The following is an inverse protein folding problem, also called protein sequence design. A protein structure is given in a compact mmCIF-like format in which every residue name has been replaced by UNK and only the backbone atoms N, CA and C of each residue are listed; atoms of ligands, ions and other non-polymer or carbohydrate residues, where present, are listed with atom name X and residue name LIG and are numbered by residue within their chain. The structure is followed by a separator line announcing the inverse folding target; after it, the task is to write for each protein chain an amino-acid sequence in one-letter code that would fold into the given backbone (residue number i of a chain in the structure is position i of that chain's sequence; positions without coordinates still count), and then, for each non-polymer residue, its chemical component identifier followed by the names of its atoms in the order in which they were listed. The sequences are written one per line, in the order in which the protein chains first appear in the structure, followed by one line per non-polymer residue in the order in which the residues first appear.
data_IF_981766840896
#
_entry.id   IF_981766840896
#
_cell.length_a   1.000
_cell.length_b   1.000
_cell.length_c   1.000
_cell.angle_alpha   90.00
_cell.angle_beta   90.00
_cell.angle_gamma   90.00
#
_symmetry.space_group_name_H-M   'P 1'
#
loop_
_entity.id
_entity.type
_entity.pdbx_description
1 polymer ?
#
# COMPACT_ATOMS: atom_id res chain seq x y z
N UNK A 1 27.07 10.11 3.15
CA UNK A 1 26.37 10.33 2.20
C UNK A 1 26.95 9.63 1.33
N UNK A 2 26.60 8.08 1.13
CA UNK A 2 27.40 7.40 -0.38
C UNK A 2 26.53 7.91 -1.27
N UNK A 3 27.04 8.51 -2.23
CA UNK A 3 26.46 9.10 -3.40
C UNK A 3 26.30 7.62 -4.55
N UNK A 4 25.24 7.22 -4.78
CA UNK A 4 24.62 6.28 -5.41
C UNK A 4 25.63 6.87 -6.64
N UNK A 5 26.43 6.36 -7.08
CA UNK A 5 26.72 6.25 -9.05
C UNK A 5 26.35 5.17 -9.62
N UNK A 6 24.58 6.01 -9.62
CA UNK A 6 23.80 5.82 -10.76
C UNK A 6 23.55 6.52 -11.49
N UNK A 7 23.85 6.30 -12.79
CA UNK A 7 23.48 7.03 -14.06
C UNK A 7 21.82 7.57 -13.69
N UNK A 8 21.36 8.96 -13.62
CA UNK A 8 20.32 9.71 -13.58
C UNK A 8 19.12 9.17 -14.02
N UNK A 9 19.72 8.44 -15.64
CA UNK A 9 18.52 7.51 -16.29
C UNK A 9 18.06 6.39 -15.35
N UNK A 10 18.86 5.43 -15.00
CA UNK A 10 18.31 4.34 -14.20
C UNK A 10 17.59 4.80 -12.93
N UNK A 11 18.08 5.93 -12.07
CA UNK A 11 17.12 6.45 -10.88
C UNK A 11 15.64 6.68 -11.29
N UNK A 12 15.87 7.50 -12.75
CA UNK A 12 14.58 7.60 -13.08
C UNK A 12 13.27 6.77 -13.55
N UNK A 13 14.16 5.66 -14.45
CA UNK A 13 13.43 4.86 -14.75
C UNK A 13 12.83 3.85 -13.51
N UNK A 14 13.87 3.62 -12.98
CA UNK A 14 13.12 2.90 -11.68
C UNK A 14 12.27 3.38 -10.46
N UNK A 15 12.59 4.78 -10.90
CA UNK A 15 11.51 5.55 -9.50
C UNK A 15 10.26 5.55 -10.27
N UNK A 16 10.02 6.16 -11.85
CA UNK A 16 8.91 4.98 -12.19
C UNK A 16 7.80 4.67 -12.46
N UNK A 17 8.71 3.73 -12.92
CA UNK A 17 7.93 2.16 -12.94
C UNK A 17 7.65 1.68 -11.80
N UNK A 18 8.26 2.08 -10.26
CA UNK A 18 7.91 2.20 -8.41
C UNK A 18 6.64 2.69 -8.72
N UNK A 19 6.72 4.24 -9.03
CA UNK A 19 5.45 4.96 -8.48
C UNK A 19 4.24 4.45 -9.46
N UNK A 20 4.51 3.83 -10.69
CA UNK A 20 3.07 3.65 -11.47
C UNK A 20 2.79 2.48 -10.72
N UNK A 21 3.78 1.25 -10.45
CA UNK A 21 3.04 0.24 -9.43
C UNK A 21 2.10 0.37 -7.92
N UNK A 22 3.03 1.34 -7.19
CA UNK A 22 2.48 1.92 -6.02
C UNK A 22 1.42 2.51 -6.57
N UNK A 23 1.02 3.21 -7.09
CA UNK A 23 -0.42 4.22 -7.57
C UNK A 23 -1.22 2.69 -8.27
N UNK A 24 -0.75 1.96 -8.94
CA UNK A 24 -1.85 0.97 -8.83
C UNK A 24 -2.32 0.09 -8.18
N UNK A 25 -1.38 -0.60 -7.09
CA UNK A 25 -1.68 -1.10 -5.60
C UNK A 25 -2.58 -0.44 -5.35
N UNK A 26 -2.79 0.96 -5.15
CA UNK A 26 -3.59 1.95 -3.90
C UNK A 26 -4.79 2.12 -4.92
N UNK A 27 -4.72 2.25 -6.11
CA UNK A 27 -6.01 2.27 -6.93
C UNK A 27 -6.86 1.23 -6.94
N UNK A 28 -6.06 -0.12 -6.91
CA UNK A 28 -6.98 -1.44 -6.90
C UNK A 28 -7.82 -1.90 -5.35
N UNK A 29 -7.77 -1.12 -4.54
CA UNK A 29 -8.10 -1.27 -3.46
C UNK A 29 -9.56 -0.67 -3.59
N UNK A 30 -10.28 0.37 -3.85
CA UNK A 30 -11.77 0.54 -4.15
C UNK A 30 -12.23 0.06 -4.81
N UNK A 31 -11.79 -0.77 -6.39
CA UNK A 31 -12.34 -1.23 -7.06
C UNK A 31 -13.03 -2.98 -6.66
N UNK A 32 -11.69 -3.50 -6.31
CA UNK A 32 -11.82 -4.77 -5.57
C UNK A 32 -12.94 -4.78 -3.97
N UNK A 33 -13.12 -3.81 -3.56
CA UNK A 33 -13.94 -3.82 -2.44
C UNK A 33 -15.41 -3.54 -2.88
N UNK A 34 -15.89 -3.08 -4.20
CA UNK A 34 -17.15 -3.15 -4.79
C UNK A 34 -17.37 -4.04 -5.33
N UNK A 35 -16.27 -4.73 -5.92
CA UNK A 35 -16.92 -5.96 -6.83
C UNK A 35 -16.92 -7.26 -5.60
N UNK A 36 -16.86 -7.29 -4.18
CA UNK A 36 -17.07 -7.91 -3.56
C UNK A 36 -18.10 -7.36 -2.51
N UNK A 37 -18.54 -6.34 -2.67
CA UNK A 37 -19.73 -5.80 -1.51
C UNK A 37 -20.81 -6.33 -0.87
N UNK A 38 -21.28 -7.29 -2.17
CA UNK A 38 -22.66 -8.06 -2.11
C UNK A 38 -22.74 -9.25 -1.86
N UNK A 39 -21.27 -9.85 -1.54
CA UNK A 39 -21.18 -11.25 -0.94
C UNK A 39 -21.69 -11.27 0.34
N UNK A 40 -22.54 -12.19 0.66
CA UNK A 40 -23.99 -12.43 1.93
C UNK A 40 -23.05 -12.38 2.91
N UNK A 41 -21.45 -12.86 3.23
CA UNK A 41 -20.83 -12.96 4.36
C UNK A 41 -19.93 -11.76 4.25
N UNK A 42 -19.64 -10.93 3.61
CA UNK A 42 -19.11 -9.48 3.72
C UNK A 42 -20.36 -8.26 4.15
N UNK A 43 -21.21 -8.44 3.38
CA UNK A 43 -22.22 -7.18 2.98
C UNK A 43 -21.84 -5.83 3.16
N UNK A 44 -20.99 -5.10 2.35
CA UNK A 44 -20.41 -3.89 2.51
C UNK A 44 -21.28 -3.08 1.80
N UNK A 45 -21.55 -1.65 2.54
CA UNK A 45 -22.18 -0.64 1.84
C UNK A 45 -21.06 0.28 1.87
N UNK A 46 -21.16 1.61 1.01
CA UNK A 46 -20.04 2.29 0.99
C UNK A 46 -19.44 3.12 1.61
N UNK A 47 -20.11 3.83 3.01
CA UNK A 47 -19.57 4.26 3.74
C UNK A 47 -18.23 2.94 4.69
N UNK A 48 -18.56 1.99 4.42
CA UNK A 48 -17.49 1.26 4.93
C UNK A 48 -16.48 0.98 4.15
N UNK A 49 -16.74 0.89 2.43
CA UNK A 49 -15.67 1.03 1.63
C UNK A 49 -14.95 1.95 1.79
N UNK A 50 -15.72 3.44 1.92
CA UNK A 50 -14.84 4.61 2.55
C UNK A 50 -14.48 4.51 3.36
N UNK A 51 -14.43 3.89 4.72
CA UNK A 51 -13.65 3.92 5.82
C UNK A 51 -12.18 2.79 5.25
N UNK A 52 -12.65 2.18 5.17
CA UNK A 52 -11.30 0.60 4.53
C UNK A 52 -10.45 1.77 3.83
N UNK A 53 -10.85 2.30 2.44
CA UNK A 53 -9.94 3.04 1.95
C UNK A 53 -9.27 4.23 2.99
N UNK A 54 -9.82 5.16 3.93
CA UNK A 54 -9.43 5.88 4.41
C UNK A 54 -8.50 5.41 5.52
N UNK A 55 -8.63 4.37 6.24
CA UNK A 55 -7.52 3.36 6.88
C UNK A 55 -6.23 2.73 6.06
N UNK A 56 -6.41 2.33 5.11
CA UNK A 56 -5.32 2.24 4.16
C UNK A 56 -4.22 3.33 3.68
N UNK A 57 -5.43 4.36 3.64
CA UNK A 57 -4.54 5.39 2.93
C UNK A 57 -3.88 5.79 4.11
N UNK A 58 -4.46 6.03 5.30
CA UNK A 58 -4.51 7.57 5.94
C UNK A 58 -3.33 6.53 7.00
N UNK A 59 -3.31 5.20 7.01
CA UNK A 59 -2.08 4.34 7.59
C UNK A 59 -1.01 4.59 7.02
N UNK A 60 -1.08 4.57 5.08
CA UNK A 60 0.27 4.95 4.66
C UNK A 60 0.82 6.18 4.56
N UNK A 61 0.26 6.97 4.71
CA UNK A 61 0.51 8.70 5.02
C UNK A 61 0.95 9.06 6.46
N UNK A 62 0.76 8.07 7.29
CA UNK A 62 1.04 8.26 8.68
C UNK A 62 2.59 7.59 8.27
N UNK A 63 2.74 6.71 7.69
CA UNK A 63 3.85 5.74 7.97
C UNK A 63 5.41 6.50 7.00
N UNK A 64 4.58 7.47 5.86
CA UNK A 64 5.54 7.65 5.31
C UNK A 64 7.07 9.19 6.50
N UNK A 65 6.50 9.27 7.31
CA UNK A 65 7.20 9.91 8.71
C UNK A 65 8.23 8.96 8.90
N UNK A 66 7.89 8.05 9.51
CA UNK A 66 9.23 6.87 9.82
C UNK A 66 10.00 6.13 9.25
N UNK A 67 9.38 5.61 7.45
CA UNK A 67 10.10 5.71 6.64
C UNK A 67 10.89 6.71 6.13
N UNK A 68 10.42 7.65 5.95
CA UNK A 68 11.65 8.97 5.82
C UNK A 68 13.00 9.25 6.32
N UNK A 69 12.58 8.76 8.06
CA UNK A 69 13.45 8.85 8.73
C UNK A 69 14.50 7.26 8.52
N UNK A 70 13.70 5.99 8.39
CA UNK A 70 14.45 5.01 7.74
C UNK A 70 15.49 5.00 6.71
N UNK A 71 15.17 6.18 5.90
CA UNK A 71 16.55 6.25 4.68
C UNK A 71 17.49 6.59 4.85
N UNK A 72 17.83 7.36 6.22
CA UNK A 72 18.81 7.83 6.62
C UNK A 72 19.86 6.61 7.11
N UNK A 73 18.99 5.26 7.36
CA UNK A 73 19.93 3.99 8.07
C UNK A 73 19.97 2.98 6.82
N UNK A 74 18.58 2.63 5.95
CA UNK A 74 18.72 1.74 5.27
C UNK A 74 18.42 2.49 3.49
N UNK A 75 18.91 1.64 2.22
CA UNK A 75 18.91 1.97 1.23
C UNK A 75 17.69 2.50 0.76
N UNK A 76 17.20 3.28 0.37
CA UNK A 76 15.73 3.97 -0.37
C UNK A 76 15.22 3.07 -1.44
N UNK A 77 16.04 2.12 -2.53
CA UNK A 77 15.25 1.80 -3.83
C UNK A 77 15.04 0.14 -2.75
N UNK A 78 15.52 -0.49 -1.47
CA UNK A 78 15.28 -1.14 -0.59
C UNK A 78 13.91 -1.26 -0.12
N UNK A 79 13.48 0.05 0.44
CA UNK A 79 12.84 0.14 0.82
C UNK A 79 11.48 0.56 -0.13
N UNK A 80 11.55 1.29 -0.83
CA UNK A 80 10.27 1.27 -2.02
C UNK A 80 9.93 -0.27 -2.22
N UNK A 81 10.60 -1.44 -2.49
CA UNK A 81 10.95 -2.63 -2.76
C UNK A 81 10.12 -3.12 -1.69
N UNK A 82 10.61 -3.10 -0.65
CA UNK A 82 9.74 -3.72 0.78
C UNK A 82 8.40 -3.32 0.89
N UNK A 83 8.12 -1.69 0.90
CA UNK A 83 6.74 -0.90 0.92
C UNK A 83 5.55 -1.60 -0.19
N UNK A 84 6.39 -1.58 -1.40
CA UNK A 84 5.41 -1.99 -2.49
C UNK A 84 5.06 -3.94 -2.34
N UNK A 85 6.07 -4.62 -2.09
CA UNK A 85 6.02 -6.06 -1.55
C UNK A 85 4.55 -6.23 -0.86
N UNK A 86 5.25 -5.37 0.75
CA UNK A 86 4.13 -5.38 1.61
C UNK A 86 2.91 -4.74 1.42
N UNK A 87 2.08 -3.78 0.50
CA UNK A 87 1.19 -3.39 0.17
C UNK A 87 0.67 -4.70 -0.68
N UNK A 88 1.37 -4.76 -1.70
CA UNK A 88 0.91 -6.53 -2.58
C UNK A 88 0.42 -7.66 -1.18
N UNK A 89 1.60 -7.63 -0.87
CA UNK A 89 0.88 -9.23 0.29
C UNK A 89 -0.30 -8.77 1.28
N UNK A 90 -0.57 -7.39 1.62
CA UNK A 90 -1.79 -7.39 2.27
C UNK A 90 -2.69 -7.24 1.20
N UNK A 91 -3.16 -6.54 -0.12
CA UNK A 91 -4.11 -7.25 -1.20
C UNK A 91 -4.04 -8.94 -1.07
N UNK A 92 -3.39 -9.56 -1.75
CA UNK A 92 -4.04 -11.37 -1.65
C UNK A 92 -4.33 -11.44 -0.19
N UNK A 93 -3.57 -11.00 1.39
CA UNK A 93 -4.62 -11.54 2.60
C UNK A 93 -5.77 -11.24 2.58
N UNK A 94 -5.77 -10.05 2.04
CA UNK A 94 -7.61 -9.65 2.07
C UNK A 94 -8.87 -10.74 0.86
N UNK A 95 -7.85 -11.60 0.44
CA UNK A 95 -8.77 -12.54 -0.68
C UNK A 95 -9.56 -13.56 0.35
N UNK A 96 -8.74 -13.60 1.95
CA UNK A 96 -9.05 -14.46 3.11
C UNK A 96 -10.33 -14.06 3.98
N UNK A 97 -10.38 -12.45 3.54
CA UNK A 97 -10.71 -12.05 4.42
C UNK A 97 -12.56 -12.38 4.38
N UNK A 98 -13.43 -12.48 5.24
CA UNK A 98 -14.68 -13.16 5.08
C UNK A 98 -15.53 -11.88 5.60
N UNK A 99 -15.15 -10.64 6.44
CA UNK A 99 -15.76 -10.14 7.72
C UNK A 99 -15.56 -8.83 7.94
N UNK A 100 -16.50 -7.48 7.33
CA UNK A 100 -16.27 -6.41 7.51
C UNK A 100 -14.68 -5.88 8.57
N UNK A 101 -14.75 -6.57 9.63
CA UNK A 101 -13.78 -5.63 10.42
C UNK A 101 -12.32 -6.33 10.04
N UNK A 102 -12.40 -7.27 9.53
CA UNK A 102 -11.43 -8.46 9.19
C UNK A 102 -11.09 -7.45 8.11
N UNK A 103 -11.69 -7.35 6.87
CA UNK A 103 -11.38 -6.39 5.72
C UNK A 103 -10.51 -5.11 6.49
N UNK A 104 -11.43 -4.00 7.32
CA UNK A 104 -10.72 -3.06 7.88
C UNK A 104 -9.66 -3.34 8.38
N UNK A 105 -9.00 -3.98 8.99
CA UNK A 105 -7.98 -4.60 9.92
C UNK A 105 -6.98 -4.53 9.01
N UNK A 106 -6.73 -5.53 8.21
CA UNK A 106 -6.12 -6.28 6.91
C UNK A 106 -5.96 -4.77 6.09
N UNK A 107 -6.84 -4.10 5.58
CA UNK A 107 -6.35 -2.76 4.83
C UNK A 107 -5.72 -1.73 5.68
N UNK A 108 -5.47 -1.65 6.89
CA UNK A 108 -5.12 -0.60 8.13
C UNK A 108 -3.74 -1.11 8.29
N UNK A 109 -3.81 -2.59 8.24
CA UNK A 109 -2.06 -3.21 8.28
C UNK A 109 -0.85 -3.06 6.81
N UNK A 110 -1.96 -3.46 5.95
CA UNK A 110 -1.47 -3.37 4.36
C UNK A 110 -0.67 -1.88 4.18
N UNK A 111 -1.79 -1.20 4.59
CA UNK A 111 -1.42 0.51 4.01
C UNK A 111 0.04 0.69 4.63
N UNK A 112 0.45 0.16 5.96
CA UNK A 112 1.90 0.67 6.49
C UNK A 112 2.64 0.66 5.19
N UNK A 113 2.63 0.04 4.66
CA UNK A 113 3.55 -0.42 3.11
C UNK A 113 4.04 0.96 2.08
N UNK A 114 2.68 1.21 2.07
CA UNK A 114 2.50 2.91 1.36
C UNK A 114 3.31 3.86 1.53
N UNK A 115 3.63 3.66 2.82
CA UNK A 115 4.99 4.85 3.49
C UNK A 115 5.93 4.81 2.76
N UNK A 116 6.60 3.49 2.29
CA UNK A 116 8.00 3.84 2.03
C UNK A 116 8.39 3.87 1.11
#
# INVERSE_FOLDING_TARGET
MLQLNKKPKQALIFGSLNHVLSDFLFALMVPILILVKDDPNISLNYTQIGIIRMLHTGTAGLSQIPFGLLTNLFNEAWLIIIGNSWVTIGLIILSYAQTYPSIAFISLIGGIGGGA
#
